data_IF_939129019615
#
_entry.id   IF_939129019615
#
_cell.length_a   1.000
_cell.length_b   1.000
_cell.length_c   1.000
_cell.angle_alpha   90.00
_cell.angle_beta   90.00
_cell.angle_gamma   90.00
#
_symmetry.space_group_name_H-M   'P 1'
#
loop_
_entity.id
_entity.type
_entity.pdbx_description
1 polymer ?
#
# COMPACT_ATOMS: atom_id res chain seq x y z
N UNK A 1 -2.40 -28.08 -45.33
CA UNK A 1 -2.73 -26.41 -45.51
C UNK A 1 -3.84 -25.18 -44.86
N UNK A 2 -4.76 -26.47 -44.58
CA UNK A 2 -6.38 -25.98 -43.55
C UNK A 2 -5.94 -26.34 -42.28
N UNK A 3 -4.93 -27.25 -41.72
CA UNK A 3 -4.71 -27.40 -40.37
C UNK A 3 -3.62 -25.74 -39.68
N UNK A 4 -2.71 -25.67 -40.29
CA UNK A 4 -2.10 -24.62 -39.95
C UNK A 4 -2.12 -23.53 -40.18
N UNK A 5 -3.25 -22.85 -41.19
CA UNK A 5 -4.35 -21.37 -41.22
C UNK A 5 -5.19 -22.06 -40.06
N UNK A 6 -5.65 -22.85 -39.61
CA UNK A 6 -6.80 -23.29 -38.57
C UNK A 6 -5.98 -22.93 -37.19
N UNK A 7 -4.80 -23.28 -37.00
CA UNK A 7 -3.48 -23.16 -35.83
C UNK A 7 -3.44 -21.55 -35.61
N UNK A 8 -2.48 -20.68 -37.39
CA UNK A 8 -2.84 -19.52 -36.79
C UNK A 8 -4.06 -18.15 -36.65
N UNK A 9 -4.77 -19.06 -37.04
CA UNK A 9 -6.16 -18.32 -36.65
C UNK A 9 -6.67 -18.34 -35.61
N UNK A 10 -6.20 -19.30 -34.46
CA UNK A 10 -6.38 -19.53 -33.17
C UNK A 10 -5.35 -18.77 -32.35
N UNK A 11 -4.54 -18.54 -33.01
CA UNK A 11 -3.22 -17.85 -32.34
C UNK A 11 -3.26 -16.48 -32.27
N UNK A 12 -4.17 -15.72 -33.28
CA UNK A 12 -4.50 -14.02 -33.26
C UNK A 12 -5.96 -14.12 -32.42
N UNK A 13 -6.71 -15.43 -32.18
CA UNK A 13 -7.84 -15.30 -31.64
C UNK A 13 -7.93 -14.94 -29.94
N UNK A 14 -6.82 -15.39 -29.42
CA UNK A 14 -7.12 -15.83 -28.01
C UNK A 14 -5.37 -15.42 -27.22
N UNK A 15 -5.34 -14.33 -27.35
CA UNK A 15 -4.14 -14.24 -26.53
C UNK A 15 -3.96 -14.59 -25.06
N UNK A 16 -4.86 -15.05 -24.27
CA UNK A 16 -4.51 -15.08 -22.90
C UNK A 16 -4.96 -16.62 -23.33
N UNK A 17 -5.53 -17.64 -23.98
CA UNK A 17 -5.54 -18.95 -23.77
C UNK A 17 -3.70 -19.24 -23.83
N UNK A 18 -3.32 -18.68 -25.07
CA UNK A 18 -1.61 -19.01 -25.04
C UNK A 18 -0.97 -18.70 -23.44
N UNK A 19 -1.09 -17.23 -23.28
CA UNK A 19 -0.16 -17.75 -21.74
C UNK A 19 -0.52 -17.77 -21.14
N UNK A 20 -2.03 -18.58 -20.40
CA UNK A 20 -2.50 -20.29 -19.82
C UNK A 20 -1.11 -20.88 -20.32
N UNK A 21 -1.38 -21.67 -21.28
CA UNK A 21 -0.42 -22.34 -22.35
C UNK A 21 1.02 -22.38 -21.29
N UNK A 22 1.44 -21.68 -21.94
CA UNK A 22 2.92 -20.64 -21.35
C UNK A 22 3.30 -21.25 -20.01
N UNK A 23 1.95 -20.15 -18.86
CA UNK A 23 2.27 -20.47 -17.79
C UNK A 23 2.32 -22.03 -17.55
N UNK A 24 1.21 -23.14 -18.28
CA UNK A 24 1.55 -24.22 -17.45
C UNK A 24 2.59 -24.92 -17.95
N UNK A 25 3.59 -24.62 -18.85
CA UNK A 25 4.45 -24.91 -19.15
C UNK A 25 5.68 -24.47 -18.14
N UNK A 26 5.57 -23.33 -17.40
CA UNK A 26 6.41 -23.15 -16.39
C UNK A 26 6.55 -23.98 -15.48
N UNK A 27 7.94 -24.41 -14.79
CA UNK A 27 8.10 -25.50 -13.64
C UNK A 27 7.25 -25.10 -12.28
N UNK A 28 7.31 -23.67 -12.07
CA UNK A 28 6.39 -23.02 -11.30
C UNK A 28 4.62 -22.30 -10.62
N UNK A 29 4.54 -22.97 -10.37
CA UNK A 29 2.66 -22.40 -10.48
C UNK A 29 2.66 -21.08 -10.19
N UNK A 30 3.63 -20.11 -10.40
CA UNK A 30 3.64 -18.98 -9.79
C UNK A 30 2.97 -17.65 -10.86
N UNK A 31 3.48 -18.13 -12.37
CA UNK A 31 2.94 -17.30 -13.51
C UNK A 31 1.55 -17.24 -13.89
N UNK A 32 0.88 -18.47 -13.86
CA UNK A 32 -0.46 -18.75 -13.66
C UNK A 32 -1.13 -18.12 -12.24
N UNK A 33 -0.69 -18.43 -11.28
CA UNK A 33 -1.35 -17.53 -10.54
C UNK A 33 -1.98 -16.13 -10.35
N UNK A 34 -0.26 -15.43 -10.80
CA UNK A 34 -0.43 -13.91 -11.01
C UNK A 34 -1.01 -13.86 -12.43
N UNK A 35 -0.91 -14.17 -13.40
CA UNK A 35 -1.73 -14.20 -14.38
C UNK A 35 -3.03 -14.17 -13.95
N UNK A 36 -3.75 -14.66 -13.60
CA UNK A 36 -4.91 -15.14 -12.75
C UNK A 36 -5.73 -14.10 -11.87
N UNK A 37 -4.44 -13.52 -11.02
CA UNK A 37 -4.73 -12.33 -9.95
C UNK A 37 -4.96 -10.86 -10.95
N UNK A 38 -3.99 -11.08 -12.14
CA UNK A 38 -4.44 -9.65 -13.14
C UNK A 38 -5.61 -9.77 -13.85
N UNK A 39 -6.02 -11.02 -14.21
CA UNK A 39 -7.38 -11.17 -14.97
C UNK A 39 -8.15 -10.45 -13.80
N UNK A 40 -8.41 -10.73 -12.50
CA UNK A 40 -9.23 -10.46 -11.41
C UNK A 40 -9.30 -8.71 -11.28
N UNK A 41 -8.06 -8.58 -11.19
CA UNK A 41 -7.56 -7.02 -10.94
C UNK A 41 -8.51 -6.01 -12.08
N UNK A 42 -7.70 -6.03 -13.38
CA UNK A 42 -8.11 -5.49 -14.42
C UNK A 42 -9.95 -5.41 -14.89
N UNK A 43 -10.44 -6.62 -14.18
CA UNK A 43 -12.05 -6.21 -13.97
C UNK A 43 -12.87 -5.82 -13.05
N UNK A 44 -12.35 -5.57 -12.34
CA UNK A 44 -12.52 -4.62 -10.80
C UNK A 44 -13.22 -3.41 -11.40
N UNK A 45 -14.29 -3.23 -11.29
CA UNK A 45 -15.18 -1.54 -11.59
C UNK A 45 -14.21 -0.79 -11.00
N UNK A 46 -13.59 0.36 -12.05
CA UNK A 46 -13.15 1.53 -12.20
C UNK A 46 -14.05 2.33 -11.20
N UNK A 47 -13.56 3.06 -10.18
CA UNK A 47 -14.22 4.20 -9.44
C UNK A 47 -14.81 5.10 -10.14
N UNK A 48 -15.94 5.35 -10.13
CA UNK A 48 -16.56 6.88 -11.10
C UNK A 48 -15.62 8.09 -11.12
N UNK A 49 -14.58 8.26 -10.33
CA UNK A 49 -13.66 9.15 -9.76
C UNK A 49 -12.44 9.30 -10.98
N UNK A 50 -12.28 8.42 -11.37
CA UNK A 50 -10.92 7.89 -11.62
C UNK A 50 -10.98 7.00 -13.50
N UNK A 51 -12.41 7.26 -13.76
CA UNK A 51 -13.16 6.76 -15.14
C UNK A 51 -13.29 7.89 -15.77
N UNK A 52 -12.51 7.85 -17.31
CA UNK A 52 -12.66 8.78 -18.13
C UNK A 52 -13.91 8.22 -18.87
N UNK A 53 -14.61 9.25 -19.15
CA UNK A 53 -15.88 9.57 -19.98
C UNK A 53 -15.79 8.36 -21.34
N UNK A 54 -14.75 8.46 -22.18
CA UNK A 54 -14.31 8.21 -22.95
C UNK A 54 -13.62 6.99 -23.42
N UNK A 55 -13.20 6.52 -22.19
CA UNK A 55 -12.71 4.84 -22.20
C UNK A 55 -13.76 3.54 -22.35
N UNK A 56 -13.95 2.87 -23.08
CA UNK A 56 -14.73 2.02 -23.10
C UNK A 56 -14.99 1.02 -21.75
N UNK A 57 -16.25 0.69 -21.47
CA UNK A 57 -16.40 -0.19 -20.35
C UNK A 57 -15.78 -0.98 -20.08
N UNK A 58 -14.92 -1.40 -19.12
CA UNK A 58 -14.76 -2.58 -18.59
C UNK A 58 -15.12 -3.96 -18.86
N UNK A 59 -14.47 -5.14 -19.41
CA UNK A 59 -15.50 -6.64 -18.94
C UNK A 59 -15.78 -6.77 -17.89
N UNK A 60 -16.94 -6.72 -17.48
CA UNK A 60 -16.96 -7.55 -16.10
C UNK A 60 -16.35 -8.74 -15.55
N UNK A 61 -15.91 -9.08 -14.48
CA UNK A 61 -15.60 -10.13 -14.54
C UNK A 61 -16.89 -11.78 -14.53
N UNK A 62 -17.78 -11.03 -14.15
CA UNK A 62 -18.94 -12.29 -14.67
C UNK A 62 -19.37 -12.47 -15.98
N UNK A 63 -18.69 -11.24 -16.95
CA UNK A 63 -19.16 -11.54 -18.77
C UNK A 63 -18.09 -12.65 -18.62
N UNK A 64 -16.47 -12.06 -18.46
CA UNK A 64 -15.35 -12.61 -18.98
C UNK A 64 -15.45 -14.56 -18.39
N UNK A 65 -16.16 -14.76 -17.27
CA UNK A 65 -16.15 -16.00 -16.69
C UNK A 65 -17.51 -16.51 -17.56
N UNK A 66 -18.62 -15.88 -18.66
CA UNK A 66 -19.18 -16.36 -19.14
C UNK A 66 -19.11 -16.80 -20.43
N UNK A 67 -17.59 -15.94 -21.09
CA UNK A 67 -17.20 -16.43 -21.89
C UNK A 67 -15.67 -17.70 -22.01
N UNK A 68 -15.07 -18.14 -20.73
CA UNK A 68 -14.81 -19.25 -20.24
C UNK A 68 -15.65 -20.34 -19.91
N UNK A 69 -16.55 -19.82 -19.91
CA UNK A 69 -18.01 -21.25 -19.43
C UNK A 69 -17.70 -21.78 -21.00
N UNK A 70 -18.62 -20.76 -21.61
CA UNK A 70 -19.38 -20.79 -23.55
C UNK A 70 -18.27 -21.64 -24.31
N UNK A 71 -16.85 -20.80 -23.87
CA UNK A 71 -15.56 -21.99 -24.55
C UNK A 71 -14.92 -22.60 -23.93
N UNK A 72 -15.03 -23.99 -24.26
CA UNK A 72 -14.71 -25.31 -23.68
C UNK A 72 -13.08 -26.25 -24.12
N UNK A 73 -12.61 -25.17 -23.80
CA UNK A 73 -10.48 -25.84 -23.67
C UNK A 73 -10.51 -26.18 -22.73
N UNK A 74 -8.89 -26.81 -22.85
CA UNK A 74 -8.59 -27.39 -21.73
C UNK A 74 -8.27 -25.91 -20.59
N UNK A 75 -7.24 -25.09 -21.04
CA UNK A 75 -6.84 -24.00 -20.78
C UNK A 75 -8.15 -22.81 -19.96
N UNK A 76 -9.63 -22.97 -20.73
CA UNK A 76 -10.07 -21.99 -19.69
C UNK A 76 -10.70 -23.42 -18.82
N UNK A 77 -10.91 -24.22 -18.59
CA UNK A 77 -11.29 -25.02 -17.46
C UNK A 77 -10.15 -25.52 -16.20
N UNK A 78 -8.54 -24.47 -16.27
CA UNK A 78 -7.31 -24.83 -15.71
C UNK A 78 -7.77 -22.80 -15.28
N UNK A 79 -8.23 -22.07 -15.97
CA UNK A 79 -8.69 -20.34 -15.41
C UNK A 79 -9.60 -20.84 -14.47
N UNK A 80 -11.03 -20.96 -15.35
CA UNK A 80 -12.11 -21.49 -14.11
C UNK A 80 -11.58 -21.88 -12.67
N UNK A 81 -10.79 -23.19 -12.42
CA UNK A 81 -10.50 -23.51 -11.47
C UNK A 81 -9.20 -22.98 -10.83
N UNK A 82 -8.45 -22.35 -10.69
CA UNK A 82 -7.79 -21.02 -10.22
C UNK A 82 -8.58 -20.19 -9.97
N UNK A 83 -9.84 -19.57 -11.06
CA UNK A 83 -10.52 -18.29 -10.45
C UNK A 83 -11.42 -18.93 -9.35
N UNK A 84 -11.94 -20.20 -9.17
CA UNK A 84 -12.36 -20.26 -7.54
C UNK A 84 -12.32 -20.82 -6.69
N UNK A 85 -10.25 -20.65 -6.53
CA UNK A 85 -9.58 -20.56 -5.53
C UNK A 85 -9.83 -19.34 -5.09
N UNK A 86 -8.50 -18.04 -6.08
CA UNK A 86 -8.74 -17.08 -5.78
C UNK A 86 -10.28 -15.87 -5.91
N UNK A 87 -10.88 -15.83 -6.30
CA UNK A 87 -12.11 -15.23 -6.02
C UNK A 87 -12.43 -15.13 -4.64
N UNK A 88 -12.74 -13.98 -4.39
CA UNK A 88 -13.89 -13.79 -2.59
C UNK A 88 -14.89 -13.76 -3.06
N UNK A 89 -15.86 -13.39 -4.47
CA UNK A 89 -17.08 -13.57 -4.30
C UNK A 89 -17.66 -14.87 -4.85
N UNK A 90 -18.34 -15.51 -3.62
CA UNK A 90 -18.93 -16.66 -3.22
C UNK A 90 -20.38 -17.39 -4.60
N UNK A 91 -20.85 -16.50 -5.06
CA UNK A 91 -21.15 -16.64 -6.80
C UNK A 91 -20.69 -16.76 -7.58
N UNK A 92 -19.85 -15.78 -7.69
CA UNK A 92 -19.04 -16.51 -8.96
C UNK A 92 -17.80 -17.70 -8.93
N UNK A 93 -17.38 -17.53 -7.79
CA UNK A 93 -16.64 -18.80 -7.20
C UNK A 93 -17.29 -20.19 -7.12
N UNK A 94 -18.64 -20.22 -6.75
CA UNK A 94 -19.46 -21.53 -6.82
C UNK A 94 -19.63 -22.00 -8.68
N UNK A 95 -19.88 -20.97 -9.31
CA UNK A 95 -19.94 -20.87 -10.27
C UNK A 95 -19.42 -21.81 -11.34
N UNK A 96 -17.74 -21.11 -11.12
CA UNK A 96 -16.86 -21.38 -11.68
C UNK A 96 -16.38 -23.20 -11.04
N UNK A 97 -16.73 -23.60 -9.53
CA UNK A 97 -16.65 -24.98 -9.31
C UNK A 97 -17.35 -26.04 -10.02
N UNK A 98 -18.38 -25.27 -10.01
CA UNK A 98 -19.69 -26.15 -10.65
C UNK A 98 -19.56 -26.47 -12.05
N UNK A 99 -18.99 -25.52 -12.90
CA UNK A 99 -18.50 -25.51 -14.25
C UNK A 99 -17.24 -27.02 -14.33
N UNK A 100 -16.03 -26.55 -13.81
CA UNK A 100 -15.46 -27.08 -13.68
C UNK A 100 -15.45 -28.74 -13.70
N UNK A 101 -16.49 -29.28 -12.10
CA UNK A 101 -16.94 -30.65 -12.17
C UNK A 101 -17.63 -30.83 -13.11
N UNK A 102 -18.22 -30.37 -14.05
CA UNK A 102 -18.92 -30.94 -15.06
C UNK A 102 -18.00 -30.94 -17.22
N UNK A 103 -17.11 -30.74 -16.40
CA UNK A 103 -16.00 -31.19 -17.44
C UNK A 103 -15.15 -32.37 -17.02
N UNK A 104 -14.94 -32.69 -18.63
CA UNK A 104 -14.19 -33.94 -18.44
C UNK A 104 -12.54 -34.01 -18.74
N UNK A 105 -11.93 -32.35 -18.35
CA UNK A 105 -10.34 -32.33 -18.43
C UNK A 105 -9.87 -32.34 -17.48
N UNK A 106 -8.41 -33.58 -17.92
CA UNK A 106 -7.70 -33.96 -17.18
C UNK A 106 -6.77 -32.58 -16.10
N UNK A 107 -6.85 -32.08 -15.00
CA UNK A 107 -6.56 -30.65 -14.48
C UNK A 107 -5.09 -31.12 -13.89
N UNK A 108 -3.76 -31.02 -13.66
CA UNK A 108 -2.75 -31.04 -12.99
C UNK A 108 -3.81 -31.08 -11.90
N UNK A 109 -2.73 -31.96 -10.73
CA UNK A 109 -3.06 -32.38 -9.32
C UNK A 109 -3.03 -30.86 -8.38
N UNK A 110 -1.49 -30.44 -8.81
CA UNK A 110 -1.64 -28.72 -7.99
C UNK A 110 -2.59 -27.85 -8.05
N UNK A 111 -3.22 -28.07 -9.68
CA UNK A 111 -4.38 -27.02 -9.31
C UNK A 111 -5.88 -27.53 -8.62
N UNK A 112 -5.92 -28.72 -8.85
CA UNK A 112 -6.76 -29.29 -7.85
C UNK A 112 -6.65 -29.60 -6.14
N UNK A 113 -5.31 -29.19 -6.00
CA UNK A 113 -5.22 -29.18 -4.62
C UNK A 113 -4.56 -27.64 -4.14
N UNK A 114 -5.02 -26.99 -4.68
CA UNK A 114 -4.65 -25.76 -4.63
C UNK A 114 -5.44 -24.92 -3.44
N UNK A 115 -6.57 -25.59 -3.09
CA UNK A 115 -6.96 -24.90 -1.35
C UNK A 115 -6.34 -25.18 -0.17
N UNK A 116 -5.13 -26.52 -0.86
CA UNK A 116 -4.59 -27.01 0.38
C UNK A 116 -3.44 -26.44 0.83
N UNK A 117 -2.78 -25.13 0.07
CA UNK A 117 -1.94 -23.85 -0.04
C UNK A 117 -2.03 -23.36 1.65
N UNK A 118 -0.69 -23.37 1.99
CA UNK A 118 -0.78 -22.89 3.61
C UNK A 118 0.25 -22.17 3.73
N UNK A 119 0.25 -21.09 4.66
CA UNK A 119 2.01 -20.31 5.23
C UNK A 119 2.14 -21.01 6.34
N UNK A 120 3.58 -21.31 6.15
CA UNK A 120 4.30 -21.63 7.11
C UNK A 120 4.86 -20.91 8.41
N UNK A 121 5.25 -19.50 7.45
CA UNK A 121 5.84 -18.53 8.75
C UNK A 121 6.03 -17.33 7.88
N UNK A 122 6.07 -16.09 8.93
CA UNK A 122 5.54 -14.37 8.15
C UNK A 122 6.79 -14.36 9.35
N UNK A 123 7.77 -13.43 8.69
CA UNK A 123 8.76 -12.53 8.57
C UNK A 123 8.14 -11.23 8.63
N UNK A 124 8.64 -9.90 9.85
CA UNK A 124 8.34 -8.56 9.51
C UNK A 124 9.44 -8.12 9.74
N UNK A 125 9.80 -7.45 8.26
CA UNK A 125 10.63 -6.45 8.24
C UNK A 125 10.09 -5.06 8.30
N UNK A 126 10.79 -4.40 9.53
CA UNK A 126 10.62 -3.33 10.00
C UNK A 126 12.08 -2.22 10.24
N UNK A 127 11.57 -0.72 9.80
CA UNK A 127 13.03 0.55 9.91
C UNK A 127 12.13 1.33 10.99
N UNK A 128 13.69 1.34 11.51
CA UNK A 128 13.50 2.17 12.94
C UNK A 128 12.42 3.40 13.00
N UNK A 129 12.40 4.33 12.01
CA UNK A 129 11.34 5.12 11.59
C UNK A 129 9.67 4.87 11.99
N UNK A 130 9.36 3.71 11.56
CA UNK A 130 8.11 3.04 11.71
C UNK A 130 7.57 3.26 10.39
N UNK A 131 7.66 3.77 8.96
CA UNK A 131 6.68 4.64 8.74
C UNK A 131 5.71 3.17 7.66
N UNK A 132 6.64 2.09 7.44
CA UNK A 132 6.02 1.14 6.73
C UNK A 132 6.66 -0.06 7.33
N UNK A 133 6.10 -1.24 6.85
CA UNK A 133 6.30 -2.56 7.48
C UNK A 133 6.52 -3.27 6.39
N UNK A 134 6.73 -4.31 6.09
CA UNK A 134 7.04 -5.62 5.28
C UNK A 134 6.65 -6.67 5.41
N UNK A 135 5.99 -7.49 5.16
CA UNK A 135 5.82 -9.19 5.23
C UNK A 135 5.90 -9.20 4.50
N UNK A 136 6.82 -10.74 4.87
CA UNK A 136 7.25 -11.88 3.93
C UNK A 136 6.80 -13.29 4.24
N UNK A 137 5.49 -13.64 3.58
CA UNK A 137 4.88 -14.77 3.79
C UNK A 137 5.66 -16.20 2.83
N UNK A 138 5.89 -17.19 4.02
CA UNK A 138 6.58 -18.14 3.15
C UNK A 138 5.38 -19.35 2.99
N UNK A 139 4.84 -19.63 2.21
CA UNK A 139 4.01 -19.92 1.49
C UNK A 139 4.54 -21.53 0.57
N UNK A 140 3.55 -22.11 0.91
CA UNK A 140 3.95 -24.12 0.43
C UNK A 140 2.79 -24.35 -0.50
N UNK A 141 2.82 -24.77 -1.17
CA UNK A 141 2.06 -25.12 -2.07
C UNK A 141 1.97 -27.01 -2.34
N UNK A 142 0.59 -27.58 -2.52
CA UNK A 142 0.27 -29.00 -2.01
C UNK A 142 1.39 -29.35 -2.98
N UNK A 143 2.05 -29.25 -4.48
CA UNK A 143 2.57 -29.95 -5.41
C UNK A 143 4.10 -30.25 -3.98
N UNK A 144 4.45 -29.10 -3.37
CA UNK A 144 5.79 -29.48 -2.67
C UNK A 144 6.31 -28.07 -2.87
N UNK A 145 6.26 -27.32 -3.79
CA UNK A 145 6.94 -26.10 -4.21
C UNK A 145 6.53 -24.81 -3.17
N UNK A 146 7.37 -23.95 -2.88
CA UNK A 146 7.69 -22.80 -2.55
C UNK A 146 7.59 -21.66 -3.01
N UNK A 147 6.92 -21.05 -2.48
CA UNK A 147 6.76 -19.54 -2.63
C UNK A 147 6.76 -18.12 -1.60
N UNK A 148 7.20 -17.08 -1.92
CA UNK A 148 7.56 -16.32 -1.01
C UNK A 148 6.66 -14.81 -1.06
N UNK A 149 5.43 -14.25 -0.62
CA UNK A 149 5.24 -13.26 -0.66
C UNK A 149 5.87 -12.35 0.31
N UNK A 150 6.22 -10.89 -0.30
CA UNK A 150 6.71 -9.82 0.40
C UNK A 150 5.07 -8.49 0.08
N UNK A 151 4.62 -8.11 1.07
CA UNK A 151 4.07 -7.24 1.12
C UNK A 151 4.18 -6.15 1.61
N UNK A 152 4.27 -4.60 1.54
CA UNK A 152 4.75 -3.59 1.70
C UNK A 152 3.41 -3.06 2.53
N UNK A 153 3.39 -2.53 4.07
CA UNK A 153 2.32 -2.24 4.60
C UNK A 153 2.59 -0.51 4.79
N UNK A 154 2.49 0.56 4.61
CA UNK A 154 2.84 1.81 4.66
C UNK A 154 1.59 2.26 5.76
N UNK A 155 2.24 2.79 6.93
CA UNK A 155 1.50 2.83 8.24
C UNK A 155 1.37 4.87 8.49
N UNK A 156 2.03 5.32 7.34
CA UNK A 156 1.82 6.95 7.13
C UNK A 156 0.31 7.25 7.30
N UNK A 157 -0.82 7.06 6.86
CA UNK A 157 -2.08 7.33 6.65
C UNK A 157 -2.94 6.47 7.58
N UNK A 158 -2.63 5.60 6.94
CA UNK A 158 -4.32 4.69 7.22
C UNK A 158 -3.77 2.90 7.20
N UNK A 159 -2.36 2.87 7.25
CA UNK A 159 -1.83 0.95 7.33
C UNK A 159 -2.34 0.52 6.18
N UNK A 160 -2.14 0.54 4.87
CA UNK A 160 -2.73 0.30 4.21
C UNK A 160 -2.04 -0.56 2.97
N UNK A 161 -1.67 -1.69 2.35
CA UNK A 161 -0.90 -2.13 1.90
C UNK A 161 -0.83 -1.30 0.54
N UNK A 162 0.50 -1.04 0.10
CA UNK A 162 0.88 0.08 -1.07
C UNK A 162 1.58 -0.72 -2.37
N UNK A 163 1.99 -2.29 -1.89
CA UNK A 163 3.18 -3.10 -2.90
C UNK A 163 2.67 -4.45 -2.35
N UNK A 164 2.66 -5.63 -3.08
CA UNK A 164 3.14 -6.61 -2.45
C UNK A 164 3.36 -7.39 -4.09
N UNK A 165 4.70 -8.53 -4.10
CA UNK A 165 4.89 -9.37 -4.83
C UNK A 165 5.39 -10.47 -4.55
N UNK A 166 5.84 -11.49 -5.52
CA UNK A 166 5.75 -12.94 -5.28
C UNK A 166 6.96 -13.37 -5.69
N UNK A 167 7.95 -14.15 -5.51
CA UNK A 167 9.07 -14.67 -5.77
C UNK A 167 8.64 -16.54 -5.50
N UNK A 168 9.32 -17.26 -7.00
CA UNK A 168 9.05 -18.63 -6.62
C UNK A 168 10.42 -19.35 -6.06
N UNK A 169 10.67 -18.88 -4.83
CA UNK A 169 11.66 -19.22 -4.07
C UNK A 169 11.14 -19.38 -2.61
N UNK A 170 11.69 -20.34 -1.80
CA UNK A 170 11.23 -20.53 -0.32
C UNK A 170 11.73 -19.48 0.53
N UNK A 171 11.28 -19.08 1.99
CA UNK A 171 10.91 -17.54 2.37
C UNK A 171 12.72 -17.76 3.28
N UNK A 172 13.46 -18.63 3.31
CA UNK A 172 14.74 -18.63 4.10
C UNK A 172 15.78 -18.18 2.93
N UNK A 173 15.74 -18.07 1.96
CA UNK A 173 16.25 -17.95 0.82
C UNK A 173 15.95 -16.38 0.75
N UNK A 174 15.29 -16.18 0.72
CA UNK A 174 14.13 -14.43 0.47
C UNK A 174 15.63 -13.58 1.76
N UNK A 175 14.88 -14.29 2.80
CA UNK A 175 15.75 -13.93 3.85
C UNK A 175 17.05 -13.75 3.77
N UNK A 176 17.80 -14.60 3.25
CA UNK A 176 19.46 -14.68 3.24
C UNK A 176 19.73 -13.66 1.71
N UNK A 177 18.80 -13.57 1.17
CA UNK A 177 19.12 -12.50 0.23
C UNK A 177 19.35 -10.71 0.97
N UNK A 178 17.72 -10.69 1.36
CA UNK A 178 17.64 -9.34 1.60
C UNK A 178 18.20 -9.28 3.24
N UNK A 179 19.23 -10.44 3.77
CA UNK A 179 19.97 -9.92 5.22
C UNK A 179 20.97 -9.49 4.37
N UNK A 180 21.73 -10.19 2.86
CA UNK A 180 23.18 -10.25 2.34
C UNK A 180 23.44 -8.84 2.18
N UNK A 181 22.58 -8.50 1.05
CA UNK A 181 21.65 -7.30 0.70
C UNK A 181 21.52 -5.82 1.58
N UNK A 182 21.50 -6.19 2.92
CA UNK A 182 20.97 -5.39 3.45
C UNK A 182 22.48 -4.09 3.44
N UNK A 183 21.79 -3.01 3.07
CA UNK A 183 22.25 -1.48 3.10
C UNK A 183 21.58 -0.81 3.92
N UNK A 184 20.85 -1.08 4.58
CA UNK A 184 20.33 -0.27 5.61
C UNK A 184 20.82 -0.91 7.09
N UNK A 185 21.30 -0.49 7.93
CA UNK A 185 21.06 -0.84 9.22
C UNK A 185 20.42 -0.68 10.23
N UNK A 186 19.47 -0.18 9.65
CA UNK A 186 18.63 0.26 10.63
C UNK A 186 16.83 -0.30 10.57
N UNK A 187 16.88 -1.67 9.50
CA UNK A 187 15.89 -2.55 9.12
C UNK A 187 16.25 -3.57 10.28
N UNK A 188 15.25 -4.12 10.99
CA UNK A 188 15.41 -5.58 11.44
C UNK A 188 13.97 -6.26 10.79
N UNK A 189 14.48 -7.63 11.22
CA UNK A 189 13.45 -9.08 10.48
C UNK A 189 13.20 -9.38 11.98
N UNK A 190 11.74 -9.74 12.19
CA UNK A 190 11.51 -10.47 13.09
C UNK A 190 10.28 -11.16 13.30
N UNK A 191 10.15 -12.59 13.41
CA UNK A 191 8.78 -13.44 13.18
C UNK A 191 7.71 -13.02 13.87
N UNK A 192 6.78 -13.07 12.95
CA UNK A 192 5.45 -12.75 13.40
C UNK A 192 4.28 -13.75 13.34
N UNK A 193 3.60 -13.91 14.86
CA UNK A 193 2.84 -14.56 13.86
C UNK A 193 1.54 -14.80 13.06
N UNK A 194 1.25 -16.00 12.29
CA UNK A 194 0.55 -16.25 11.21
C UNK A 194 -0.84 -15.49 11.68
N UNK A 195 -1.54 -15.49 12.88
CA UNK A 195 -3.00 -14.61 12.64
C UNK A 195 -2.26 -12.77 13.26
N UNK A 196 -1.80 -12.86 13.91
CA UNK A 196 -0.97 -11.27 13.41
C UNK A 196 -1.08 -10.92 12.32
N UNK A 197 0.10 -11.71 11.68
CA UNK A 197 -0.27 -11.40 10.06
C UNK A 197 -1.40 -11.33 8.95
N UNK A 198 -2.14 -11.77 9.52
CA UNK A 198 -3.66 -11.57 8.87
C UNK A 198 -4.53 -10.60 9.56
N UNK A 199 -4.42 -10.23 10.93
CA UNK A 199 -5.50 -9.13 10.86
C UNK A 199 -4.45 -7.37 10.70
N UNK A 200 -3.28 -7.88 9.89
CA UNK A 200 -2.55 -6.47 9.42
C UNK A 200 -3.12 -6.47 7.42
N UNK A 201 -2.71 -7.72 7.17
CA UNK A 201 -3.04 -7.77 5.97
C UNK A 201 -4.31 -7.45 5.55
N UNK A 202 -5.44 -8.08 6.31
CA UNK A 202 -6.74 -8.28 6.09
C UNK A 202 -7.31 -6.78 6.11
N UNK A 203 -7.15 -5.95 7.47
CA UNK A 203 -7.05 -4.30 7.53
C UNK A 203 -6.33 -3.52 6.35
N UNK A 204 -5.03 -3.60 5.77
CA UNK A 204 -4.47 -3.10 4.79
C UNK A 204 -5.23 -3.41 3.44
N UNK A 205 -5.32 -4.08 3.24
CA UNK A 205 -6.26 -4.55 1.49
C UNK A 205 -7.29 -4.09 1.83
N UNK A 206 -8.53 -4.10 2.64
CA UNK A 206 -9.72 -3.61 2.91
C UNK A 206 -10.26 -2.07 2.97
N UNK A 207 -8.70 -1.21 3.38
CA UNK A 207 -8.43 0.09 3.41
C UNK A 207 -9.15 0.52 1.80
N UNK A 208 -10.41 0.76 1.82
CA UNK A 208 -11.19 1.45 0.38
C UNK A 208 -11.48 2.62 0.23
N UNK A 209 -10.67 3.19 -0.29
CA UNK A 209 -10.79 5.00 0.08
C UNK A 209 -10.01 5.69 -1.41
N UNK A 210 -10.14 7.20 -1.28
CA UNK A 210 -9.69 7.65 -2.53
C UNK A 210 -8.28 7.77 -2.48
N UNK A 211 -7.27 7.69 -1.47
CA UNK A 211 -5.66 7.63 -1.56
C UNK A 211 -4.98 6.62 -1.45
N UNK A 212 -6.26 5.54 -1.11
CA UNK A 212 -5.23 4.09 -1.50
C UNK A 212 -5.51 4.11 -2.94
N UNK A 213 -6.54 4.21 -3.55
CA UNK A 213 -6.64 3.60 -5.06
C UNK A 213 -5.83 5.14 -6.21
N UNK A 214 -5.00 5.70 -5.61
CA UNK A 214 -3.85 6.36 -5.88
C UNK A 214 -2.53 6.22 -5.90
N UNK A 215 -2.49 4.67 -5.07
CA UNK A 215 -0.99 4.44 -4.60
C UNK A 215 -0.83 2.89 -5.50
N UNK A 216 -0.46 3.06 -6.75
CA UNK A 216 -0.18 2.18 -8.19
C UNK A 216 1.04 1.80 -7.62
N UNK A 217 1.74 0.45 -7.60
CA UNK A 217 3.11 0.21 -7.97
C UNK A 217 3.15 -0.89 -8.86
N UNK A 218 4.71 -0.94 -9.23
CA UNK A 218 4.71 -2.11 -10.37
C UNK A 218 3.92 -3.53 -10.15
N UNK A 219 3.97 -4.01 -9.13
CA UNK A 219 2.84 -5.09 -8.90
C UNK A 219 1.54 -5.03 -8.33
N UNK A 220 1.41 -3.64 -7.84
CA UNK A 220 -0.21 -3.60 -7.09
C UNK A 220 -0.71 -2.28 -7.43
N UNK A 221 -2.31 -2.92 -8.16
CA UNK A 221 -3.13 -3.69 -7.11
C UNK A 221 -2.88 -4.86 -7.52
N UNK A 222 -2.26 -5.41 -9.01
CA UNK A 222 -2.08 -6.13 -9.81
C UNK A 222 -2.06 -7.98 -8.99
N UNK A 223 -1.06 -7.94 -7.34
CA UNK A 223 -1.08 -8.92 -6.69
C UNK A 223 -2.38 -9.52 -5.93
N UNK A 224 -2.81 -8.35 -5.80
CA UNK A 224 -4.27 -8.15 -4.62
C UNK A 224 -5.21 -9.12 -4.24
N UNK A 225 -6.11 -10.07 -5.90
CA UNK A 225 -6.01 -10.92 -5.16
C UNK A 225 -5.73 -12.31 -4.76
N UNK A 226 -4.28 -12.36 -5.17
CA UNK A 226 -3.15 -13.24 -4.71
C UNK A 226 -3.02 -13.12 -3.13
N UNK A 227 -2.76 -12.32 -2.41
CA UNK A 227 -2.72 -11.36 -1.01
C UNK A 227 -3.96 -11.87 -0.01
N UNK A 228 -5.16 -11.47 -1.00
CA UNK A 228 -5.97 -12.13 -0.28
C UNK A 228 -6.54 -13.34 -0.22
N UNK A 229 -6.20 -13.95 -1.28
CA UNK A 229 -6.48 -15.44 -0.94
C UNK A 229 -5.37 -16.08 -0.08
N UNK A 230 -4.08 -15.42 -0.03
CA UNK A 230 -3.45 -16.23 1.02
C UNK A 230 -4.07 -15.54 1.82
N UNK A 231 -4.34 -14.38 2.51
CA UNK A 231 -5.14 -13.54 3.87
C UNK A 231 -5.89 -14.44 4.51
N UNK A 232 -6.81 -14.99 3.81
CA UNK A 232 -7.67 -16.04 4.19
C UNK A 232 -7.72 -17.18 4.41
N UNK A 233 -6.68 -18.05 3.98
CA UNK A 233 -5.93 -19.25 4.69
C UNK A 233 -5.02 -19.24 6.00
N UNK A 234 -5.07 -17.56 6.68
CA UNK A 234 -4.13 -17.29 7.70
C UNK A 234 -5.27 -18.02 8.96
N UNK A 235 -4.68 -17.95 10.00
CA UNK A 235 -5.60 -18.06 11.12
C UNK A 235 -6.05 -16.88 11.74
N UNK A 236 -7.27 -17.16 12.45
CA UNK A 236 -8.29 -15.37 12.99
C UNK A 236 -7.27 -15.18 14.48
N UNK A 237 -8.02 -14.27 15.28
CA UNK A 237 -7.54 -14.13 16.33
C UNK A 237 -6.37 -13.40 16.76
N UNK A 238 -5.79 -12.86 15.87
CA UNK A 238 -4.39 -12.11 15.79
C UNK A 238 -4.72 -10.66 16.06
N UNK A 239 -3.60 -9.75 16.65
CA UNK A 239 -3.80 -8.41 16.56
C UNK A 239 -3.40 -7.67 15.57
N UNK A 240 -4.18 -6.25 15.04
CA UNK A 240 -3.43 -5.87 13.82
C UNK A 240 -3.01 -4.78 14.28
N UNK A 241 -2.42 -3.94 13.30
CA UNK A 241 -1.09 -2.91 13.28
C UNK A 241 -2.17 -1.81 14.71
N UNK A 242 -1.37 -1.51 15.59
CA UNK A 242 -1.41 -0.15 16.99
C UNK A 242 -0.25 0.63 16.60
N UNK A 243 -1.00 1.89 16.05
CA UNK A 243 -0.15 2.85 15.63
C UNK A 243 0.91 3.04 17.54
N UNK A 244 1.63 3.82 17.59
CA UNK A 244 2.17 4.22 18.62
C UNK A 244 0.91 5.27 19.41
N UNK A 245 0.76 5.17 20.64
CA UNK A 245 0.06 5.89 21.09
C UNK A 245 0.86 6.50 22.21
N UNK A 246 0.44 8.09 22.32
CA UNK A 246 0.80 8.73 23.13
C UNK A 246 -0.23 9.38 23.89
N UNK A 247 -0.27 9.42 24.98
CA UNK A 247 -1.54 10.09 25.85
C UNK A 247 -1.24 12.08 25.56
N UNK A 248 -2.11 12.41 25.53
CA UNK A 248 -1.90 13.95 25.92
C UNK A 248 -0.87 14.79 26.88
N UNK A 249 -1.33 13.82 28.01
CA UNK A 249 0.04 14.84 28.65
C UNK A 249 1.50 13.91 28.60
N UNK A 250 1.69 12.59 28.16
CA UNK A 250 3.05 12.85 27.61
C UNK A 250 3.60 13.73 26.26
N UNK A 251 2.47 13.96 25.16
CA UNK A 251 2.97 15.18 24.10
C UNK A 251 3.14 16.52 24.81
N UNK A 252 2.72 16.81 25.69
CA UNK A 252 2.66 18.01 26.82
C UNK A 252 4.10 18.37 26.71
N UNK A 253 4.57 17.08 28.26
CA UNK A 253 5.64 16.81 28.97
C UNK A 253 6.78 16.76 27.77
N UNK A 254 6.61 16.07 26.44
CA UNK A 254 7.31 16.23 25.11
C UNK A 254 7.59 17.23 25.05
N UNK A 255 6.69 18.22 24.23
CA UNK A 255 6.86 19.45 23.83
C UNK A 255 8.29 20.23 25.34
N UNK A 256 6.99 20.04 26.04
CA UNK A 256 7.74 21.17 27.26
C UNK A 256 9.25 21.03 27.48
N UNK A 257 9.36 19.79 27.70
CA UNK A 257 11.24 19.80 27.09
C UNK A 257 11.42 20.20 26.16
N UNK A 258 10.81 20.24 24.55
CA UNK A 258 11.73 20.39 23.74
C UNK A 258 11.90 22.16 23.98
N UNK A 259 10.72 23.00 24.59
CA UNK A 259 10.80 24.26 24.04
C UNK A 259 11.86 24.91 25.75
N UNK A 260 11.81 23.88 26.34
CA UNK A 260 13.15 24.46 26.97
C UNK A 260 14.75 23.99 27.05
N UNK A 261 14.59 23.19 25.43
CA UNK A 261 15.44 23.41 24.70
C UNK A 261 16.51 24.76 24.18
N UNK A 262 17.41 25.41 24.32
CA UNK A 262 18.36 26.45 23.08
C UNK A 262 17.47 26.80 22.11
N UNK A 263 17.34 25.39 21.37
CA UNK A 263 17.24 25.55 19.80
C UNK A 263 15.40 25.59 19.88
N UNK A 264 14.41 25.14 20.90
CA UNK A 264 13.52 25.24 21.19
C UNK A 264 12.95 26.66 21.93
N UNK A 265 13.46 27.41 22.23
CA UNK A 265 12.86 28.71 23.12
C UNK A 265 12.61 29.75 22.60
N UNK A 266 13.76 29.61 21.10
CA UNK A 266 13.20 30.79 19.94
C UNK A 266 11.19 30.37 19.48
N UNK A 267 10.51 29.20 19.90
CA UNK A 267 9.48 29.02 19.22
C UNK A 267 8.36 28.74 20.48
N UNK A 268 9.00 29.30 21.66
CA UNK A 268 7.92 28.69 22.96
C UNK A 268 7.04 29.80 23.25
N UNK A 269 5.78 29.84 22.32
CA UNK A 269 4.72 30.35 22.04
C UNK A 269 3.61 29.44 21.87
N UNK A 270 2.31 29.59 22.04
CA UNK A 270 1.00 29.03 21.74
C UNK A 270 1.23 28.29 20.05
N UNK A 271 1.14 29.69 18.96
CA UNK A 271 0.84 29.26 17.30
C UNK A 271 1.88 28.14 16.96
N UNK A 272 3.58 28.14 17.63
CA UNK A 272 4.42 27.24 17.31
C UNK A 272 4.42 25.92 17.80
N UNK A 273 3.74 25.94 19.26
CA UNK A 273 3.32 24.73 20.01
C UNK A 273 2.40 24.01 19.08
N UNK A 274 1.26 24.43 18.94
CA UNK A 274 -0.27 24.19 18.07
C UNK A 274 0.55 23.66 16.73
N UNK A 275 1.25 24.14 16.00
CA UNK A 275 1.70 24.10 14.83
C UNK A 275 2.28 22.36 14.67
N UNK A 276 3.28 22.42 16.16
CA UNK A 276 3.93 21.22 16.17
C UNK A 276 3.09 20.05 16.43
N UNK A 277 2.54 20.23 17.63
CA UNK A 277 1.42 19.11 17.93
C UNK A 277 0.22 18.49 16.73
N UNK A 278 -0.04 19.48 15.84
CA UNK A 278 -0.41 19.05 14.41
C UNK A 278 0.28 18.07 13.60
N UNK A 279 1.71 18.43 13.29
CA UNK A 279 2.46 18.15 12.47
C UNK A 279 2.52 16.70 13.36
N UNK A 280 2.60 16.45 14.50
CA UNK A 280 3.18 14.62 15.34
C UNK A 280 1.55 14.07 14.95
N UNK A 281 0.24 14.52 15.31
CA UNK A 281 -0.76 14.02 14.81
C UNK A 281 -1.13 13.11 13.80
N UNK A 282 -0.27 14.25 12.38
CA UNK A 282 -0.24 14.02 11.07
C UNK A 282 0.81 12.67 10.84
N UNK A 283 0.72 11.73 9.85
CA UNK A 283 1.54 10.58 9.94
C UNK A 283 1.48 9.73 10.83
N UNK A 284 2.37 8.82 10.86
CA UNK A 284 2.35 7.94 11.90
C UNK A 284 2.07 8.23 13.57
N UNK A 285 2.00 9.52 13.90
CA UNK A 285 1.56 9.51 15.30
C UNK A 285 2.47 9.55 16.34
N UNK A 286 3.60 8.96 15.61
CA UNK A 286 4.86 9.61 16.65
C UNK A 286 5.75 10.55 16.42
N UNK A 287 6.01 11.60 17.54
CA UNK A 287 6.82 12.57 18.02
C UNK A 287 7.91 12.49 17.70
N UNK A 288 8.61 11.27 18.36
CA UNK A 288 10.04 10.63 18.22
C UNK A 288 10.86 10.62 16.90
N UNK A 289 10.08 10.18 15.95
CA UNK A 289 10.48 9.51 14.79
C UNK A 289 9.88 10.20 13.37
N UNK A 290 10.93 10.46 12.70
CA UNK A 290 10.52 11.45 11.77
C UNK A 290 11.46 11.30 10.61
N UNK A 291 11.07 10.50 9.46
CA UNK A 291 11.93 10.17 8.06
C UNK A 291 11.96 11.48 7.30
N UNK A 292 12.84 11.62 6.06
CA UNK A 292 12.88 12.68 5.06
C UNK A 292 11.15 12.28 4.51
N UNK A 293 10.70 11.01 3.77
CA UNK A 293 9.04 11.04 3.47
C UNK A 293 8.17 11.65 4.21
N UNK A 294 7.70 11.32 5.83
CA UNK A 294 7.07 12.12 6.23
C UNK A 294 7.31 13.77 6.58
N UNK A 295 8.36 14.37 6.08
CA UNK A 295 9.15 15.88 6.17
C UNK A 295 8.28 15.99 5.12
N UNK A 296 8.79 15.31 3.53
CA UNK A 296 8.39 16.15 2.26
C UNK A 296 7.04 16.04 1.77
N UNK A 297 6.06 15.37 3.05
CA UNK A 297 4.24 15.32 2.51
C UNK A 297 4.00 16.16 3.37
N UNK A 298 4.87 16.81 4.96
CA UNK A 298 4.23 17.91 5.71
C UNK A 298 4.00 18.75 5.11
N UNK A 299 4.35 19.61 3.98
CA UNK A 299 3.32 20.71 3.34
C UNK A 299 2.29 20.24 3.00
N UNK A 300 1.73 19.26 2.39
CA UNK A 300 0.40 18.91 1.98
C UNK A 300 -0.70 19.06 3.24
N UNK A 301 -0.32 18.96 4.10
CA UNK A 301 -1.10 19.09 5.26
C UNK A 301 -1.58 20.33 5.38
N UNK A 302 -0.73 21.12 5.37
CA UNK A 302 -1.22 22.56 6.12
C UNK A 302 -1.54 23.28 4.71
N UNK A 303 -1.97 22.54 3.53
CA UNK A 303 -2.18 23.54 2.19
C UNK A 303 -3.57 22.44 1.33
N UNK A 304 -4.40 23.34 0.85
CA UNK A 304 -4.88 24.87 1.15
C UNK A 304 -5.25 25.20 2.43
N UNK A 305 -4.60 26.50 2.78
CA UNK A 305 -4.94 27.52 3.66
C UNK A 305 -6.71 27.56 4.13
N UNK A 306 -7.37 27.62 3.24
CA UNK A 306 -8.94 27.83 3.27
C UNK A 306 -9.29 26.71 4.63
N UNK A 307 -9.23 25.52 4.50
CA UNK A 307 -9.16 24.23 4.95
C UNK A 307 -9.09 24.48 6.71
N UNK A 308 -8.20 25.48 7.05
CA UNK A 308 -7.18 25.91 8.36
C UNK A 308 -7.79 27.31 8.70
N UNK A 309 -8.22 28.28 8.68
CA UNK A 309 -8.02 29.33 8.82
C UNK A 309 -8.56 30.28 9.54
N UNK A 310 -9.04 29.38 10.71
CA UNK A 310 -9.77 30.29 11.99
C UNK A 310 -8.77 30.32 13.06
N UNK A 311 -7.87 29.77 12.80
CA UNK A 311 -6.57 29.79 14.17
C UNK A 311 -5.18 29.82 14.03
N UNK A 312 -4.96 29.71 12.93
CA UNK A 312 -3.49 30.15 12.64
C UNK A 312 -2.63 30.86 12.45
N UNK A 313 -1.38 31.63 12.79
CA UNK A 313 -0.57 32.80 12.01
C UNK A 313 -0.28 32.44 10.48
N UNK A 314 -0.07 33.25 9.40
CA UNK A 314 0.83 33.21 8.68
C UNK A 314 2.07 32.90 8.99
N UNK A 315 2.93 33.60 10.28
CA UNK A 315 3.74 34.03 10.71
C UNK A 315 4.85 32.27 11.34
N UNK A 316 3.48 31.63 11.86
CA UNK A 316 3.78 30.58 12.58
C UNK A 316 4.13 29.38 11.28
N UNK A 317 3.41 29.63 10.44
CA UNK A 317 3.39 28.71 9.04
C UNK A 317 5.25 28.87 8.22
N UNK A 318 4.97 29.84 8.54
CA UNK A 318 6.61 30.20 7.63
C UNK A 318 7.60 29.77 7.85
N UNK A 319 7.52 29.83 9.69
CA UNK A 319 8.74 29.29 10.52
C UNK A 319 8.72 27.43 10.73
N UNK A 320 7.48 27.41 10.06
CA UNK A 320 7.40 25.45 10.40
C UNK A 320 8.55 24.86 9.55
N UNK A 321 9.29 25.20 9.18
CA UNK A 321 11.18 24.61 8.44
C UNK A 321 11.86 24.26 9.57
N UNK A 322 12.10 25.80 10.37
CA UNK A 322 13.03 26.22 11.54
C UNK A 322 12.46 25.67 12.62
N UNK A 323 11.20 25.13 13.03
CA UNK A 323 10.56 24.74 13.84
C UNK A 323 10.92 23.37 13.94
N UNK A 324 10.81 22.60 12.89
CA UNK A 324 10.86 21.20 12.06
C UNK A 324 12.60 20.71 12.14
N UNK A 325 13.37 21.59 11.64
CA UNK A 325 14.97 21.71 11.89
C UNK A 325 15.25 21.50 13.20
N UNK A 326 14.70 22.29 14.22
CA UNK A 326 14.85 22.14 15.70
C UNK A 326 14.74 21.14 16.15
N UNK A 327 13.00 21.00 15.95
CA UNK A 327 12.46 19.79 16.86
C UNK A 327 13.06 18.15 16.45
N UNK A 328 13.39 18.27 15.11
CA UNK A 328 13.62 16.84 14.03
C UNK A 328 15.59 15.92 15.24
N UNK A 329 16.55 16.71 15.52
CA UNK A 329 17.22 16.31 16.38
C UNK A 329 17.24 16.49 17.54
N UNK A 330 15.88 16.83 18.06
CA UNK A 330 15.89 16.71 19.81
C UNK A 330 15.39 15.14 19.47
N UNK A 331 14.09 15.38 18.80
CA UNK A 331 13.23 13.96 18.92
C UNK A 331 14.20 12.68 18.79
N UNK A 332 14.74 13.03 17.58
CA UNK A 332 15.71 11.31 17.50
C UNK A 332 16.85 11.46 18.46
N UNK A 333 17.11 12.06 18.83
CA UNK A 333 18.17 12.09 20.42
C UNK A 333 17.52 11.13 20.97
N UNK A 334 16.30 12.19 21.74
CA UNK A 334 15.28 11.38 22.62
C UNK A 334 15.06 9.74 22.67
N UNK A 335 14.86 9.38 20.80
CA UNK A 335 14.51 7.96 20.57
C UNK A 335 15.68 6.70 20.07
N UNK A 336 16.94 7.90 20.47
CA UNK A 336 18.60 6.92 19.94
C UNK A 336 18.16 6.79 18.33
N UNK A 337 17.42 7.40 17.51
CA UNK A 337 18.10 7.54 15.87
C UNK A 337 19.01 7.60 15.55
N UNK A 338 19.97 6.76 14.67
CA UNK A 338 21.33 7.44 14.05
C UNK A 338 21.31 8.62 13.07
N UNK A 339 22.29 9.08 13.64
CA UNK A 339 22.59 10.71 13.32
C UNK A 339 22.90 10.46 11.64
N UNK A 340 22.90 9.92 10.61
CA UNK A 340 23.04 9.87 9.24
C UNK A 340 21.20 9.70 8.52
N UNK A 341 20.45 9.37 9.51
CA UNK A 341 18.87 9.17 9.71
C UNK A 341 18.30 10.79 9.59
N UNK A 342 19.06 11.71 11.01
CA UNK A 342 18.54 12.73 11.34
C UNK A 342 19.36 13.57 10.39
N UNK A 343 20.19 13.52 9.53
CA UNK A 343 21.18 14.08 8.49
C UNK A 343 20.07 14.12 7.14
N UNK A 344 19.93 13.15 7.33
CA UNK A 344 18.85 12.78 5.85
C UNK A 344 17.06 13.51 6.29
N UNK A 345 16.81 13.76 7.19
CA UNK A 345 15.35 14.16 7.78
C UNK A 345 15.74 15.69 7.57
N UNK A 346 16.98 16.47 7.86
CA UNK A 346 17.52 17.62 7.83
C UNK A 346 17.54 18.00 6.08
N UNK A 347 18.20 17.24 5.62
CA UNK A 347 18.04 17.60 4.09
C UNK A 347 16.30 17.57 3.56
N UNK A 348 15.69 16.88 3.84
CA UNK A 348 14.53 16.89 3.24
C UNK A 348 13.59 18.17 3.56
N UNK A 349 14.30 18.98 4.61
CA UNK A 349 13.71 20.10 5.45
C UNK A 349 14.23 21.11 4.77
N UNK A 350 15.38 20.94 4.16
CA UNK A 350 16.31 22.26 3.24
C UNK A 350 15.93 22.28 1.83
N UNK A 351 15.20 20.63 1.12
CA UNK A 351 14.37 19.77 0.24
C UNK A 351 13.23 21.16 -0.36
N UNK A 352 12.33 21.28 0.47
CA UNK A 352 10.61 21.93 0.57
C UNK A 352 10.61 23.22 1.12
N UNK A 353 11.68 23.76 1.97
CA UNK A 353 11.76 25.13 2.50
C UNK A 353 11.15 25.93 1.80
N UNK A 354 11.72 26.59 0.42
CA UNK A 354 11.65 27.44 -0.15
C UNK A 354 10.42 27.07 -1.07
N UNK A 355 9.58 26.40 -1.64
CA UNK A 355 8.42 26.03 -2.10
C UNK A 355 7.61 26.30 -1.44
N UNK A 356 7.57 25.83 -0.49
CA UNK A 356 6.51 25.35 1.02
C UNK A 356 6.56 26.98 0.95
N UNK A 357 7.54 27.89 1.63
CA UNK A 357 7.38 29.33 1.97
C UNK A 357 6.51 30.23 1.09
N UNK A 358 6.60 30.02 -0.24
CA UNK A 358 6.29 30.34 -1.62
C UNK A 358 4.44 30.09 -1.40
N UNK A 359 4.52 28.72 -1.60
CA UNK A 359 2.58 28.42 -1.35
C UNK A 359 2.31 28.92 -0.14
N UNK A 360 2.29 29.30 0.86
CA UNK A 360 2.17 30.15 1.79
C UNK A 360 1.46 31.70 1.77
N UNK A 361 3.05 31.90 0.88
CA UNK A 361 2.59 33.66 1.05
C UNK A 361 1.98 33.75 -0.19
N UNK A 362 1.49 32.94 -1.73
CA UNK A 362 0.59 32.90 -2.48
C UNK A 362 -0.90 32.68 -2.06
N UNK A 363 -0.71 31.78 -1.31
CA UNK A 363 -2.76 31.12 -1.21
C UNK A 363 -2.75 32.34 0.14
N UNK A 364 -2.15 32.69 1.15
CA UNK A 364 -2.50 33.95 1.75
C UNK A 364 -2.67 35.10 0.69
N UNK A 365 -2.58 35.27 0.08
CA UNK A 365 -2.80 36.61 -1.20
C UNK A 365 -3.97 35.84 -1.16
N UNK A 366 -4.68 35.31 -2.18
CA UNK A 366 -5.50 34.32 -2.26
C UNK A 366 -6.65 34.85 -1.39
N UNK A 367 -6.65 34.65 -0.17
CA UNK A 367 -7.77 34.67 0.85
C UNK A 367 -7.55 36.03 1.43
N UNK A 368 -6.72 37.18 0.88
CA UNK A 368 -6.94 38.56 0.80
C UNK A 368 -7.71 39.51 0.30
N UNK A 369 -7.68 38.62 -1.57
CA UNK A 369 -8.01 38.82 -2.71
C UNK A 369 -10.01 38.46 -2.77
N UNK A 370 -10.04 37.39 -1.92
CA UNK A 370 -11.39 36.84 -2.37
C UNK A 370 -12.14 37.95 -0.80
N UNK A 371 -11.62 38.23 -0.08
CA UNK A 371 -12.41 38.84 1.16
C UNK A 371 -12.73 40.43 0.36
N UNK A 372 -12.43 40.78 -0.54
CA UNK A 372 -12.59 41.67 -1.27
C UNK A 372 -13.33 42.37 -2.09
N UNK A 373 -13.95 40.59 -2.70
CA UNK A 373 -14.95 40.47 -3.83
C UNK A 373 -16.05 40.79 -3.37
N UNK A 374 -16.26 40.77 -2.13
CA UNK A 374 -17.63 40.06 -1.39
C UNK A 374 -18.35 42.10 -0.70
N UNK A 375 -17.56 42.66 -0.95
CA UNK A 375 -18.24 44.03 -0.50
C UNK A 375 -18.41 44.88 -1.70
N UNK A 376 -18.82 44.56 -2.88
CA UNK A 376 -19.84 45.90 -3.68
C UNK A 376 -21.47 45.38 -3.76
N UNK A 377 -21.19 46.73 -2.62
CA UNK A 377 -22.24 47.10 -2.33
C UNK A 377 -23.63 47.07 -2.81
N UNK A 378 -25.15 46.97 -2.97
CA UNK A 378 -26.28 47.23 -3.68
C UNK A 378 -26.45 48.65 -3.34
N UNK A 379 -26.74 49.70 -3.82
CA UNK A 379 -26.24 50.92 -4.08
C UNK A 379 -28.05 51.52 -3.78
N UNK A 380 -28.26 52.01 -3.07
CA UNK A 380 -30.07 51.93 -3.01
C UNK A 380 -30.37 53.80 -3.34
#
# INVERSE_FOLDING_TARGET
MRSARRAHELEEEFPLVDAVREALAEEHPLELLHTVSLIIQATEPRHWALSDPDEPEAVNLGELIDSFIATKLPETTVLLAVLSELLDNEVLRTRCEREVAARDDDLPQWITDLGRTHVERVVRMTHVLGEGDELMLGVKLSSGQEMTCAAFIDHTVVSEVKDAFFVPAPLQEVLDVATRSRTDPDTTFVEMSLADARAWLHRGVEVDGLLSMLSESDTWPASRPLLQWLTRGLPEGGSGYQPPFFSEDQIEELLDRFFATVPGLRFDDSGHRDLLRTCIDEGTGDPLRWSAGRLRDLPDVFLPLDEYSDERSIQDLLDLPDVMRAYVPFAHAESGIRDELTAEAQAAIDEFESEFREMVLEDARYLDDDDDDDDDGDPS
#
